data_IF_462222154735
#
_entry.id   IF_462222154735
#
_cell.length_a   1.000
_cell.length_b   1.000
_cell.length_c   1.000
_cell.angle_alpha   90.00
_cell.angle_beta   90.00
_cell.angle_gamma   90.00
#
_symmetry.space_group_name_H-M   'P 1'
#
loop_
_entity.id
_entity.type
_entity.pdbx_description
1 polymer ?
#
# COMPACT_ATOMS: atom_id res chain seq x y z
N UNK A 1 -26.57 -36.26 -30.20
CA UNK A 1 -26.33 -34.65 -31.07
C UNK A 1 -26.90 -34.27 -29.50
N UNK A 2 -25.77 -32.71 -29.54
CA UNK A 2 -25.53 -31.91 -28.55
C UNK A 2 -26.53 -30.77 -29.12
N UNK A 3 -27.42 -30.32 -28.02
CA UNK A 3 -28.06 -28.90 -28.73
C UNK A 3 -28.01 -28.07 -26.98
N UNK A 4 -27.72 -26.99 -27.84
CA UNK A 4 -27.00 -25.72 -26.67
C UNK A 4 -27.99 -24.58 -25.74
N UNK A 5 -27.55 -24.59 -24.92
CA UNK A 5 -28.06 -23.45 -24.11
C UNK A 5 -28.89 -21.76 -24.53
N UNK A 6 -29.49 -21.36 -24.02
CA UNK A 6 -29.41 -19.74 -23.15
C UNK A 6 -29.42 -19.72 -22.21
N UNK A 7 -28.39 -19.18 -20.64
CA UNK A 7 -28.81 -18.99 -19.68
C UNK A 7 -29.04 -17.47 -19.55
N UNK A 8 -30.56 -17.51 -18.90
CA UNK A 8 -31.08 -15.89 -18.77
C UNK A 8 -30.91 -15.65 -17.08
N UNK A 9 -29.72 -15.13 -16.56
CA UNK A 9 -29.69 -14.64 -15.46
C UNK A 9 -30.38 -13.12 -15.29
N UNK A 10 -31.22 -13.20 -15.33
CA UNK A 10 -32.10 -11.61 -14.76
C UNK A 10 -32.08 -11.34 -13.78
N UNK A 11 -30.99 -10.64 -13.16
CA UNK A 11 -31.04 -9.61 -11.67
C UNK A 11 -31.34 -7.88 -11.94
N UNK A 12 -32.74 -8.52 -12.01
CA UNK A 12 -33.84 -6.99 -12.12
C UNK A 12 -33.14 -6.00 -10.99
N UNK A 13 -32.59 -5.36 -11.11
CA UNK A 13 -32.44 -3.86 -10.40
C UNK A 13 -32.98 -2.88 -10.51
N UNK A 14 -34.38 -2.96 -9.55
CA UNK A 14 -35.14 -1.87 -9.06
C UNK A 14 -34.88 -0.61 -8.41
N UNK A 15 -34.01 -0.24 -8.81
CA UNK A 15 -33.69 1.19 -8.37
C UNK A 15 -34.78 2.36 -8.49
N UNK A 16 -35.41 2.12 -7.49
CA UNK A 16 -36.72 3.36 -7.09
C UNK A 16 -35.79 4.53 -6.47
N UNK A 17 -35.03 5.43 -6.74
CA UNK A 17 -34.35 6.36 -6.38
C UNK A 17 -34.91 7.19 -5.46
N UNK A 18 -34.45 7.18 -4.14
CA UNK A 18 -35.05 7.27 -2.69
C UNK A 18 -35.03 6.51 -1.84
N UNK A 19 -33.80 5.81 -1.44
CA UNK A 19 -33.64 5.24 -0.37
C UNK A 19 -32.03 4.49 0.12
N UNK A 20 -31.61 5.61 0.88
CA UNK A 20 -30.35 5.60 1.10
C UNK A 20 -30.04 4.50 2.16
N UNK A 21 -29.74 3.12 1.79
CA UNK A 21 -30.02 2.23 3.05
C UNK A 21 -28.31 2.06 3.96
N UNK A 22 -29.54 1.95 5.12
CA UNK A 22 -28.33 2.17 6.20
C UNK A 22 -27.24 0.73 5.66
N UNK A 23 -25.88 1.11 5.80
CA UNK A 23 -24.56 0.32 5.38
C UNK A 23 -24.81 0.06 4.46
N UNK A 24 -25.23 0.53 3.06
CA UNK A 24 -24.83 0.28 1.83
C UNK A 24 -23.79 0.89 1.58
N UNK A 25 -22.53 -0.12 0.78
CA UNK A 25 -21.53 0.59 1.09
C UNK A 25 -21.38 0.88 -1.12
N UNK A 26 -20.61 2.40 -0.65
CA UNK A 26 -21.04 2.69 -2.38
C UNK A 26 -18.95 2.43 -2.72
N UNK A 27 -19.14 3.04 -4.16
CA UNK A 27 -18.08 3.72 -4.72
C UNK A 27 -17.75 5.24 -4.78
N UNK A 28 -16.59 6.05 -4.07
CA UNK A 28 -16.17 7.41 -4.24
C UNK A 28 -14.75 7.52 -4.72
N UNK A 29 -14.51 9.03 -5.00
CA UNK A 29 -12.94 9.02 -5.46
C UNK A 29 -12.59 10.30 -4.51
N UNK A 30 -11.08 10.25 -4.18
CA UNK A 30 -10.55 10.52 -2.94
C UNK A 30 -10.73 12.19 -4.12
N UNK A 31 -10.96 14.13 -3.26
CA UNK A 31 -10.85 14.78 -3.83
C UNK A 31 -9.72 15.86 -3.02
N UNK A 32 -9.28 15.21 -1.90
CA UNK A 32 -8.19 15.93 -1.17
C UNK A 32 -8.45 15.42 0.27
N UNK A 33 -6.91 15.56 0.31
CA UNK A 33 -6.69 15.16 2.02
C UNK A 33 -5.85 16.32 2.62
N UNK A 34 -6.18 16.77 3.99
CA UNK A 34 -5.27 17.66 4.82
C UNK A 34 -4.31 17.18 5.06
N UNK A 35 -3.56 17.72 5.64
CA UNK A 35 -1.70 17.67 6.24
C UNK A 35 -2.36 16.94 7.96
N UNK A 36 -3.73 16.78 8.26
CA UNK A 36 -4.07 15.95 9.18
C UNK A 36 -4.22 14.03 8.91
N UNK A 37 -4.81 14.13 7.51
CA UNK A 37 -4.97 13.24 6.79
C UNK A 37 -6.47 13.00 7.11
N UNK A 38 -7.61 14.27 6.98
CA UNK A 38 -8.90 14.28 6.85
C UNK A 38 -9.05 14.49 5.39
N UNK A 39 -10.01 13.23 5.12
CA UNK A 39 -10.11 13.21 3.46
C UNK A 39 -11.41 14.12 2.83
N UNK A 40 -11.15 14.82 1.90
CA UNK A 40 -12.98 14.97 0.67
C UNK A 40 -12.84 13.92 -0.14
N UNK A 41 -14.02 13.44 -0.27
CA UNK A 41 -14.51 12.31 -1.01
C UNK A 41 -15.88 12.88 -1.84
N UNK A 42 -15.65 12.61 -3.05
CA UNK A 42 -16.88 12.52 -3.97
C UNK A 42 -17.39 11.51 -4.41
N UNK A 43 -18.63 11.02 -4.91
CA UNK A 43 -19.28 9.70 -5.15
C UNK A 43 -20.60 10.21 -5.48
N UNK A 44 -21.45 9.20 -6.14
CA UNK A 44 -22.60 9.54 -6.75
C UNK A 44 -23.60 10.39 -6.16
N UNK A 45 -24.65 11.37 -6.88
CA UNK A 45 -24.72 11.96 -6.04
C UNK A 45 -24.33 13.66 -5.48
N UNK A 46 -22.98 13.17 -5.22
CA UNK A 46 -21.99 14.63 -5.20
C UNK A 46 -21.57 15.09 -6.23
N UNK A 47 -21.68 16.35 -6.27
CA UNK A 47 -20.72 16.89 -6.97
C UNK A 47 -18.74 17.11 -7.50
N UNK A 48 -18.41 16.02 -8.49
CA UNK A 48 -17.18 16.07 -8.53
C UNK A 48 -16.22 16.80 -7.56
N UNK A 49 -16.57 18.03 -7.63
CA UNK A 49 -15.73 19.30 -7.50
C UNK A 49 -16.11 19.66 -5.99
N UNK A 50 -17.10 19.59 -5.40
CA UNK A 50 -16.99 20.07 -4.21
C UNK A 50 -16.33 19.10 -3.14
N UNK A 51 -16.51 17.66 -3.39
CA UNK A 51 -16.57 16.89 -2.60
C UNK A 51 -16.99 17.04 -1.05
N UNK A 52 -17.18 15.69 -0.29
CA UNK A 52 -17.67 15.84 1.37
C UNK A 52 -16.53 15.57 1.78
N UNK A 53 -16.40 16.07 3.38
CA UNK A 53 -15.79 15.94 4.27
C UNK A 53 -15.83 14.29 4.82
N UNK A 54 -15.22 13.46 4.68
CA UNK A 54 -15.45 12.01 5.27
C UNK A 54 -13.97 11.27 6.81
N UNK A 55 -15.18 10.18 7.17
CA UNK A 55 -14.10 9.77 8.22
C UNK A 55 -12.90 8.89 7.09
N UNK A 56 -12.16 8.59 8.51
CA UNK A 56 -11.07 7.26 7.18
C UNK A 56 -10.83 6.73 8.18
N UNK A 57 -11.29 4.98 8.17
CA UNK A 57 -10.44 3.90 8.88
C UNK A 57 -9.31 3.71 8.34
N UNK A 58 -8.52 4.16 7.64
CA UNK A 58 -7.15 4.06 6.83
C UNK A 58 -6.71 5.43 6.58
N UNK A 59 -5.30 5.24 6.85
CA UNK A 59 -4.47 6.29 6.52
C UNK A 59 -4.68 6.87 5.45
N UNK A 60 -4.24 7.86 5.15
CA UNK A 60 -4.66 8.86 3.57
C UNK A 60 -3.86 9.51 3.66
N UNK A 61 -3.16 9.95 2.38
CA UNK A 61 -2.05 11.25 1.90
C UNK A 61 -2.47 11.63 0.84
N UNK A 62 -1.67 12.80 0.67
CA UNK A 62 -2.04 13.15 -0.83
C UNK A 62 -1.76 12.39 -2.08
N UNK A 63 -1.39 11.25 -1.38
CA UNK A 63 -0.92 10.45 -2.94
C UNK A 63 -2.02 9.48 -3.27
N UNK A 64 -3.30 9.91 -2.14
CA UNK A 64 -4.79 9.43 -2.75
C UNK A 64 -5.67 10.03 -3.18
N UNK A 65 -5.01 10.82 -3.38
CA UNK A 65 -6.38 12.00 -4.09
C UNK A 65 -6.77 11.60 -5.71
N UNK A 66 -7.51 11.33 -6.41
CA UNK A 66 -8.17 10.99 -7.47
C UNK A 66 -8.47 9.44 -7.28
N UNK A 67 -7.93 8.81 -6.30
CA UNK A 67 -7.89 7.26 -6.11
C UNK A 67 -9.29 6.67 -5.94
N UNK A 68 -10.30 5.84 -6.12
CA UNK A 68 -11.46 5.15 -6.12
C UNK A 68 -11.18 4.31 -4.18
N UNK A 69 -12.51 4.86 -3.77
CA UNK A 69 -12.45 4.23 -2.09
C UNK A 69 -13.78 3.51 -2.26
N UNK A 70 -14.28 2.71 -1.04
CA UNK A 70 -15.29 2.20 -0.13
C UNK A 70 -15.54 3.31 0.56
N UNK A 71 -17.09 3.42 0.47
CA UNK A 71 -17.40 4.32 1.36
C UNK A 71 -18.51 3.31 1.77
N UNK A 72 -19.01 4.28 3.23
CA UNK A 72 -20.17 4.00 3.84
C UNK A 72 -21.08 4.65 4.56
N UNK A 73 -22.40 4.87 4.76
CA UNK A 73 -23.21 5.73 5.66
C UNK A 73 -23.52 5.20 6.99
N UNK A 74 -22.84 5.77 8.09
CA UNK A 74 -23.56 5.14 9.47
C UNK A 74 -24.30 6.16 9.34
N UNK A 75 -25.85 5.36 9.88
CA UNK A 75 -27.21 5.70 9.60
C UNK A 75 -27.53 7.13 10.46
N UNK A 76 -26.24 7.21 11.31
CA UNK A 76 -26.75 8.66 12.17
C UNK A 76 -25.87 9.75 12.16
N UNK A 77 -24.58 9.63 11.02
CA UNK A 77 -24.15 10.76 10.24
C UNK A 77 -24.39 10.77 8.84
N UNK A 78 -24.10 12.19 8.63
CA UNK A 78 -24.17 12.74 7.76
C UNK A 78 -23.03 12.64 6.77
N UNK A 79 -21.52 12.14 7.31
CA UNK A 79 -20.27 12.33 6.81
C UNK A 79 -20.37 10.81 6.35
N UNK A 80 -20.05 10.71 5.97
CA UNK A 80 -19.24 9.29 5.47
C UNK A 80 -17.97 8.67 6.01
N UNK A 81 -17.77 7.35 5.76
CA UNK A 81 -16.99 7.13 6.27
C UNK A 81 -16.03 6.19 4.99
N UNK A 82 -14.84 6.35 4.78
CA UNK A 82 -13.43 4.98 4.09
C UNK A 82 -13.43 4.34 4.65
N UNK A 83 -14.09 3.30 3.94
CA UNK A 83 -13.19 1.54 5.26
C UNK A 83 -11.81 1.34 4.22
N UNK A 84 -11.94 1.69 3.18
CA UNK A 84 -10.85 1.71 2.35
C UNK A 84 -10.45 1.59 1.14
N UNK A 85 -9.47 2.04 0.21
CA UNK A 85 -8.68 1.93 -0.90
C UNK A 85 -8.97 1.11 -2.05
N UNK A 86 -9.54 1.16 -3.25
CA UNK A 86 -9.98 0.19 -4.38
C UNK A 86 -8.36 0.34 -4.90
N UNK A 87 -7.53 -0.78 -5.06
CA UNK A 87 -6.03 -0.87 -5.04
C UNK A 87 -6.73 -1.18 -7.30
N UNK A 88 -6.41 -0.63 -8.00
CA UNK A 88 -5.60 -1.14 -9.30
C UNK A 88 -3.99 -0.94 -9.58
N UNK A 89 -3.65 -1.95 -10.28
CA UNK A 89 -2.11 -2.30 -10.68
C UNK A 89 -1.75 -0.89 -11.40
N UNK A 90 -2.01 0.18 -11.61
CA UNK A 90 -1.79 1.75 -12.64
C UNK A 90 -1.43 1.97 -10.81
N UNK A 91 -2.13 2.19 -9.96
CA UNK A 91 -1.64 2.77 -8.38
C UNK A 91 -0.82 2.35 -8.04
N UNK A 92 0.13 1.43 -7.70
CA UNK A 92 1.12 0.76 -8.15
C UNK A 92 2.47 1.71 -8.60
N UNK A 93 2.04 1.82 -9.71
CA UNK A 93 3.43 2.53 -10.44
C UNK A 93 3.06 4.19 -10.34
N UNK A 94 2.07 4.27 -10.32
CA UNK A 94 2.54 5.47 -9.76
C UNK A 94 2.20 6.28 -8.54
N UNK A 95 2.37 5.76 -7.65
CA UNK A 95 2.68 5.87 -6.12
C UNK A 95 3.94 5.52 -5.95
N UNK A 96 5.04 5.24 -6.99
CA UNK A 96 6.49 6.07 -6.58
C UNK A 96 6.76 7.02 -5.88
N UNK A 97 7.43 6.89 -4.40
CA UNK A 97 7.84 8.14 -4.16
C UNK A 97 9.00 8.71 -5.26
N UNK A 98 8.29 10.12 -5.76
CA UNK A 98 9.35 10.56 -5.86
C UNK A 98 10.96 11.24 -4.92
N UNK A 99 11.77 10.10 -5.00
CA UNK A 99 12.36 10.49 -3.54
C UNK A 99 13.36 11.22 -4.43
N UNK A 100 13.48 12.47 -4.38
CA UNK A 100 14.28 13.59 -4.39
C UNK A 100 15.46 13.13 -4.48
N UNK A 101 16.32 12.26 -6.08
CA UNK A 101 17.28 12.37 -6.22
C UNK A 101 17.98 13.64 -6.05
N UNK A 102 18.26 14.23 -5.26
CA UNK A 102 20.02 15.51 -5.24
C UNK A 102 20.53 14.78 -5.75
N UNK A 103 21.67 15.38 -6.77
CA UNK A 103 23.13 15.33 -7.62
C UNK A 103 23.28 14.83 -8.80
N UNK A 104 22.24 15.59 -9.79
CA UNK A 104 23.21 16.07 -11.18
C UNK A 104 23.11 15.07 -12.39
N UNK A 105 22.76 14.94 -13.50
CA UNK A 105 22.96 14.59 -14.94
C UNK A 105 22.77 13.39 -15.43
N UNK A 106 22.45 12.92 -16.54
CA UNK A 106 21.74 13.30 -17.70
C UNK A 106 20.94 12.98 -18.72
N UNK A 107 20.10 13.29 -19.26
CA UNK A 107 19.16 12.75 -20.40
C UNK A 107 19.42 11.60 -21.32
N UNK A 108 18.63 10.37 -21.23
CA UNK A 108 18.31 9.81 -22.19
C UNK A 108 16.90 9.06 -22.40
N UNK A 109 16.39 9.77 -23.03
CA UNK A 109 14.55 9.20 -23.69
C UNK A 109 15.10 7.68 -24.14
N UNK A 110 13.88 7.40 -23.93
CA UNK A 110 13.42 5.61 -24.34
C UNK A 110 11.78 5.40 -24.53
N UNK A 111 11.50 5.26 -25.53
CA UNK A 111 9.76 5.49 -26.18
C UNK A 111 8.89 4.13 -25.06
N UNK A 112 7.61 3.97 -25.25
CA UNK A 112 7.16 3.13 -24.75
C UNK A 112 6.90 2.09 -25.41
N UNK A 113 7.45 0.36 -25.37
CA UNK A 113 6.66 -0.81 -25.63
C UNK A 113 7.04 -1.94 -25.53
N UNK A 114 5.84 -2.64 -25.30
CA UNK A 114 6.57 -3.92 -24.34
C UNK A 114 5.95 -4.35 -22.99
N UNK A 115 4.86 -5.12 -22.68
CA UNK A 115 4.03 -5.51 -21.45
C UNK A 115 5.45 -6.59 -21.45
N UNK A 116 6.05 -6.87 -20.04
CA UNK A 116 6.59 -7.49 -19.40
C UNK A 116 6.46 -7.46 -18.23
N UNK A 117 5.28 -8.45 -17.44
CA UNK A 117 5.05 -8.25 -16.15
C UNK A 117 6.13 -8.61 -15.44
N UNK A 118 7.27 -7.48 -14.77
CA UNK A 118 8.22 -7.14 -14.00
C UNK A 118 7.15 -7.09 -12.70
N UNK A 119 8.05 -8.69 -11.96
CA UNK A 119 7.31 -9.15 -10.37
C UNK A 119 7.25 -7.27 -9.97
N UNK A 120 6.36 -6.76 -9.09
CA UNK A 120 6.51 -5.87 -8.29
C UNK A 120 7.49 -6.53 -7.41
N UNK A 121 8.38 -5.67 -6.82
CA UNK A 121 9.54 -6.08 -6.27
C UNK A 121 9.42 -5.16 -4.97
N UNK A 122 8.01 -6.01 -3.87
CA UNK A 122 7.46 -5.31 -2.86
C UNK A 122 7.83 -6.29 -1.73
N UNK A 123 8.18 -5.73 -0.53
CA UNK A 123 8.63 -6.16 0.44
C UNK A 123 7.38 -6.62 1.14
N UNK A 124 7.78 -8.34 1.32
CA UNK A 124 6.83 -8.89 1.54
C UNK A 124 7.15 -9.90 3.36
N UNK A 125 5.78 -9.83 3.93
CA UNK A 125 6.43 -10.57 5.23
C UNK A 125 4.92 -12.04 5.47
N UNK A 126 6.12 -12.93 5.49
CA UNK A 126 4.61 -14.26 5.09
C UNK A 126 4.88 -14.85 7.16
N UNK A 127 3.76 -15.11 7.48
CA UNK A 127 3.50 -15.86 8.80
C UNK A 127 2.99 -17.08 8.57
N UNK A 128 3.49 -18.36 8.60
CA UNK A 128 3.28 -19.92 8.72
C UNK A 128 2.94 -20.15 10.01
N UNK A 129 2.94 -19.50 11.43
CA UNK A 129 2.70 -19.95 13.07
C UNK A 129 3.94 -20.42 13.18
N UNK A 130 5.13 -21.06 12.71
CA UNK A 130 6.20 -21.51 12.73
C UNK A 130 7.57 -20.63 12.58
N UNK A 131 6.72 -19.79 11.41
CA UNK A 131 8.15 -19.30 10.58
C UNK A 131 7.62 -17.86 10.03
N UNK A 132 8.69 -16.72 10.76
CA UNK A 132 8.49 -15.65 9.96
C UNK A 132 9.98 -14.67 8.85
N UNK A 133 9.16 -14.99 8.00
CA UNK A 133 10.00 -14.57 6.56
C UNK A 133 9.65 -12.99 6.37
N UNK A 134 10.95 -12.46 5.82
CA UNK A 134 10.47 -11.02 5.39
C UNK A 134 11.83 -10.74 4.33
N UNK A 135 11.49 -10.38 3.33
CA UNK A 135 11.85 -10.19 2.18
C UNK A 135 11.94 -8.99 1.76
N UNK A 136 12.83 -7.96 1.05
CA UNK A 136 12.81 -7.08 0.37
C UNK A 136 14.13 -6.95 -0.56
N UNK A 137 13.66 -6.04 -1.83
CA UNK A 137 14.44 -6.76 -2.56
C UNK A 137 16.19 -5.89 -2.73
N UNK A 138 15.78 -4.29 -1.68
CA UNK A 138 17.35 -3.73 -1.93
C UNK A 138 17.71 -3.39 -0.36
N UNK A 139 16.87 -3.65 0.84
CA UNK A 139 17.33 -3.18 2.24
C UNK A 139 16.12 -3.69 3.07
N UNK A 140 16.17 -4.20 4.40
CA UNK A 140 15.66 -4.69 5.58
C UNK A 140 16.49 -4.26 6.40
N UNK A 141 15.90 -3.04 7.33
CA UNK A 141 16.17 -2.38 8.77
C UNK A 141 15.05 -2.18 9.25
N UNK A 142 15.45 -2.96 10.60
CA UNK A 142 15.13 -2.86 12.28
C UNK A 142 15.39 -2.12 12.91
N UNK A 143 14.70 -1.19 12.98
CA UNK A 143 15.28 0.28 13.70
C UNK A 143 13.96 0.41 15.68
N UNK A 144 14.80 0.49 16.86
CA UNK A 144 14.25 0.78 17.14
C UNK A 144 15.63 2.05 18.30
N UNK A 145 14.84 2.92 18.21
CA UNK A 145 15.55 4.56 18.72
C UNK A 145 16.74 4.73 17.82
N UNK A 146 18.40 4.93 18.69
CA UNK A 146 19.36 4.75 18.00
C UNK A 146 20.17 3.64 17.55
N UNK A 147 19.40 2.22 17.75
CA UNK A 147 19.80 0.98 17.28
C UNK A 147 19.21 0.67 15.80
N UNK A 148 19.88 -0.20 15.21
CA UNK A 148 19.46 -0.79 13.38
C UNK A 148 20.19 -2.08 13.75
N UNK A 149 19.48 -2.96 13.17
CA UNK A 149 20.02 -3.91 12.46
C UNK A 149 19.34 -4.11 10.31
N UNK A 150 20.29 -3.82 9.69
CA UNK A 150 20.11 -3.70 8.64
C UNK A 150 20.90 -4.86 7.61
N UNK A 151 19.90 -5.34 6.42
CA UNK A 151 20.25 -6.05 5.78
C UNK A 151 20.32 -5.55 4.18
N UNK A 152 21.45 -5.77 3.64
CA UNK A 152 21.45 -5.04 1.89
C UNK A 152 21.49 -6.42 1.18
N UNK A 153 21.17 -5.78 -0.35
CA UNK A 153 21.11 -6.64 -1.70
C UNK A 153 22.11 -7.12 -1.87
N UNK A 154 23.41 -6.29 -1.21
CA UNK A 154 24.81 -6.76 -1.60
C UNK A 154 25.27 -7.73 -0.69
N UNK A 155 24.55 -8.50 0.61
CA UNK A 155 24.81 -8.81 1.08
C UNK A 155 25.23 -8.72 3.09
N UNK A 156 25.65 -7.74 2.51
CA UNK A 156 25.70 -6.31 3.69
C UNK A 156 24.95 -6.78 4.87
N UNK A 157 25.57 -7.35 5.86
CA UNK A 157 24.48 -6.91 7.15
C UNK A 157 25.39 -6.20 7.83
N UNK A 158 24.56 -4.57 8.65
CA UNK A 158 25.37 -3.97 9.60
C UNK A 158 24.60 -3.57 11.18
N UNK A 159 24.93 -4.25 12.18
CA UNK A 159 24.58 -4.25 13.16
C UNK A 159 24.96 -2.67 14.01
N UNK A 160 24.12 -1.99 14.09
CA UNK A 160 24.54 -0.62 14.90
C UNK A 160 24.10 -0.37 16.58
N UNK A 161 24.40 -0.05 17.62
CA UNK A 161 24.33 0.56 18.74
C UNK A 161 24.98 0.85 19.27
N UNK A 162 24.51 1.64 20.64
CA UNK A 162 25.69 2.32 21.54
C UNK A 162 26.41 1.05 22.24
N UNK A 163 25.43 -0.16 22.29
CA UNK A 163 26.05 -1.58 23.27
C UNK A 163 25.15 -2.68 22.53
N UNK A 164 26.56 -3.82 22.18
CA UNK A 164 25.37 -5.04 21.21
C UNK A 164 26.66 -5.88 22.42
N UNK A 165 25.66 -6.65 23.21
CA UNK A 165 25.61 -7.83 23.68
C UNK A 165 24.88 -9.01 23.12
N UNK A 166 26.53 -9.88 22.64
CA UNK A 166 25.90 -11.56 22.19
C UNK A 166 26.11 -12.44 22.77
N UNK A 167 25.21 -13.27 23.11
CA UNK A 167 25.18 -14.10 24.27
C UNK A 167 24.29 -15.42 23.65
N UNK A 168 25.18 -16.45 23.62
CA UNK A 168 24.94 -17.83 23.61
C UNK A 168 24.62 -18.93 24.52
N UNK A 169 24.15 -19.65 25.01
CA UNK A 169 24.10 -20.88 25.81
C UNK A 169 25.30 -21.76 24.86
N UNK A 170 25.18 -21.92 23.88
CA UNK A 170 26.42 -23.06 23.47
C UNK A 170 28.01 -22.10 22.54
N UNK A 171 28.24 -22.60 21.74
CA UNK A 171 29.09 -22.08 20.74
C UNK A 171 29.27 -20.75 20.26
N UNK A 172 29.65 -19.40 20.19
CA UNK A 172 29.59 -18.42 19.15
C UNK A 172 30.42 -18.83 18.02
N UNK A 173 29.72 -19.24 17.26
CA UNK A 173 30.88 -19.71 15.80
C UNK A 173 31.35 -18.81 15.19
N UNK A 174 32.17 -17.75 14.78
CA UNK A 174 32.58 -17.07 13.58
C UNK A 174 33.20 -17.70 12.59
N UNK A 175 32.43 -17.34 11.22
CA UNK A 175 33.56 -17.77 10.43
C UNK A 175 33.98 -16.93 9.04
N UNK A 176 34.82 -16.63 8.80
CA UNK A 176 34.96 -15.55 7.33
C UNK A 176 36.66 -15.81 6.89
N UNK A 177 36.75 -15.37 5.93
CA UNK A 177 38.21 -15.04 5.30
C UNK A 177 39.38 -14.27 6.58
N UNK A 178 38.91 -12.80 7.21
CA UNK A 178 39.39 -12.26 7.88
C UNK A 178 38.38 -11.66 8.86
N UNK A 179 39.10 -11.52 10.32
CA UNK A 179 38.21 -10.73 11.68
C UNK A 179 38.80 -9.87 11.80
N UNK A 180 38.50 -8.51 11.46
CA UNK A 180 39.17 -7.53 11.89
C UNK A 180 38.00 -6.91 13.77
N UNK A 181 39.19 -7.48 14.70
CA UNK A 181 38.86 -6.60 15.96
C UNK A 181 40.17 -5.81 16.25
N UNK A 182 39.43 -4.59 16.71
CA UNK A 182 39.77 -3.14 17.25
C UNK A 182 39.71 -2.74 18.52
#
# INVERSE_FOLDING_TARGET
>A
MRQTEPVNNEVTFSDDGQGRSQGQTLLGAVVSVSEAGAPRVSFEGVGKDAGVEALTTVPLDASCIGRQVLLTFPGNHTAPVVIGLVRSLLDDVLAEPSVKRGFEREERQVSPGGLAASGVDRPEVLIDGKKLELAAPEEITLRCGKSSITLRQDGKIVVRGEHILSRARGAHRIKGGSIELN
#
